data_IF_708605427685
#
_entry.id   IF_708605427685
#
_cell.length_a   1.000
_cell.length_b   1.000
_cell.length_c   1.000
_cell.angle_alpha   90.00
_cell.angle_beta   90.00
_cell.angle_gamma   90.00
#
_symmetry.space_group_name_H-M   'P 1'
#
loop_
_entity.id
_entity.type
_entity.pdbx_description
1 polymer ?
#
# COMPACT_ATOMS: atom_id res chain seq x y z
N UNK A 1 -25.23 -7.77 -4.38
CA UNK A 1 -24.00 -7.80 -3.50
C UNK A 1 -23.24 -9.20 -3.73
N UNK A 2 -22.05 -9.17 -3.60
CA UNK A 2 -21.37 -10.50 -4.32
C UNK A 2 -21.33 -11.28 -2.48
N UNK A 3 -21.63 -12.67 -2.81
CA UNK A 3 -20.97 -13.50 -1.89
C UNK A 3 -19.90 -12.96 -0.55
N UNK A 4 -19.12 -12.35 -1.24
CA UNK A 4 -17.47 -11.90 -0.61
C UNK A 4 -17.64 -10.77 0.09
N UNK A 5 -18.68 -10.25 -0.03
CA UNK A 5 -19.17 -9.33 1.31
C UNK A 5 -19.69 -9.47 2.42
N UNK A 6 -20.30 -11.34 2.31
CA UNK A 6 -20.97 -11.58 3.36
C UNK A 6 -19.69 -12.12 4.58
N UNK A 7 -18.50 -12.40 4.20
CA UNK A 7 -17.74 -13.02 4.79
C UNK A 7 -17.14 -12.64 5.92
N UNK A 8 -17.19 -12.87 7.10
CA UNK A 8 -17.15 -12.33 8.57
C UNK A 8 -15.46 -12.76 9.00
N UNK A 9 -14.65 -12.47 8.57
CA UNK A 9 -13.19 -12.21 9.26
C UNK A 9 -13.13 -12.51 10.54
N UNK A 10 -12.84 -13.98 10.39
CA UNK A 10 -12.38 -14.03 12.35
C UNK A 10 -11.19 -12.74 12.57
N UNK A 11 -11.41 -11.67 13.10
CA UNK A 11 -10.20 -11.08 13.89
C UNK A 11 -9.68 -11.36 14.90
N UNK A 12 -8.97 -12.59 15.02
CA UNK A 12 -8.41 -13.00 16.59
C UNK A 12 -7.39 -12.01 16.52
N UNK A 13 -7.83 -11.21 18.39
CA UNK A 13 -6.59 -10.59 18.69
C UNK A 13 -5.03 -11.05 18.88
N UNK A 14 -4.80 -12.19 19.06
CA UNK A 14 -3.42 -12.87 18.80
C UNK A 14 -2.97 -12.75 17.71
N UNK A 15 -4.23 -13.21 16.70
CA UNK A 15 -3.37 -13.08 15.19
C UNK A 15 -3.12 -11.53 14.60
N UNK A 16 -3.66 -10.39 14.73
CA UNK A 16 -3.26 -9.15 14.61
C UNK A 16 -2.30 -8.69 15.71
N UNK A 17 -2.20 -9.33 16.53
CA UNK A 17 -0.76 -8.94 17.48
C UNK A 17 0.44 -9.19 16.81
N UNK A 18 0.45 -10.65 16.21
CA UNK A 18 1.22 -11.74 15.52
C UNK A 18 1.53 -10.88 14.48
N UNK A 19 0.76 -10.18 13.59
CA UNK A 19 0.93 -9.62 12.31
C UNK A 19 1.81 -7.82 12.02
N UNK A 20 0.90 -7.72 13.55
CA UNK A 20 1.78 -5.93 13.56
C UNK A 20 3.17 -6.77 13.95
N UNK A 21 3.54 -7.13 15.04
CA UNK A 21 4.41 -7.69 15.32
C UNK A 21 5.82 -7.92 14.14
N UNK A 22 5.18 -8.94 13.30
CA UNK A 22 5.87 -8.75 12.10
C UNK A 22 5.90 -7.95 11.11
N UNK A 23 5.20 -7.39 10.67
CA UNK A 23 5.03 -5.69 10.46
C UNK A 23 6.18 -5.14 10.34
N UNK A 24 6.36 -3.97 11.94
CA UNK A 24 7.01 -3.68 12.64
C UNK A 24 8.51 -4.56 12.63
N UNK A 25 8.74 -5.62 12.53
CA UNK A 25 10.01 -6.74 12.17
C UNK A 25 10.48 -5.84 10.81
N UNK A 26 9.65 -6.19 9.94
CA UNK A 26 9.72 -5.64 8.24
C UNK A 26 10.45 -4.15 8.02
N UNK A 27 9.73 -3.43 8.35
CA UNK A 27 9.76 -2.27 8.58
C UNK A 27 10.92 -1.98 9.46
N UNK A 28 11.47 -2.73 10.31
CA UNK A 28 12.59 -2.48 11.37
C UNK A 28 14.00 -2.76 10.22
N UNK A 29 13.83 -3.50 9.91
CA UNK A 29 14.69 -4.37 9.05
C UNK A 29 15.00 -3.10 7.75
N UNK A 30 14.19 -2.91 6.92
CA UNK A 30 14.18 -1.69 5.96
C UNK A 30 14.97 -0.91 6.62
N UNK A 31 14.71 -0.29 7.45
CA UNK A 31 15.47 1.11 8.08
C UNK A 31 16.55 0.12 8.44
N UNK A 32 17.11 -0.79 8.66
CA UNK A 32 18.97 -0.87 9.10
C UNK A 32 19.08 -0.66 7.68
N UNK A 33 18.65 -1.18 6.52
CA UNK A 33 19.57 -1.44 5.23
C UNK A 33 19.68 0.20 4.66
N UNK A 34 18.85 1.16 5.35
CA UNK A 34 18.49 2.37 4.45
C UNK A 34 20.10 3.73 4.99
N UNK A 35 20.51 3.80 4.02
CA UNK A 35 21.59 4.66 4.13
C UNK A 35 21.55 6.27 4.42
N UNK A 36 22.63 6.80 5.02
CA UNK A 36 22.76 8.49 4.28
C UNK A 36 22.73 8.80 3.51
N UNK A 37 23.59 7.98 2.15
CA UNK A 37 23.86 8.33 0.87
C UNK A 37 22.33 8.27 0.16
N UNK A 38 21.41 7.12 0.73
CA UNK A 38 19.97 7.20 -0.18
C UNK A 38 19.32 8.55 0.11
N UNK A 39 19.79 9.42 1.23
CA UNK A 39 18.44 10.56 1.34
C UNK A 39 19.26 11.61 1.01
N UNK A 40 20.35 11.49 0.55
CA UNK A 40 21.71 12.65 -0.15
C UNK A 40 21.33 12.49 -1.73
N UNK A 41 20.93 11.37 -2.58
CA UNK A 41 20.36 10.79 -3.65
C UNK A 41 18.92 11.69 -3.95
N UNK A 42 18.21 11.78 -3.10
CA UNK A 42 17.16 12.06 -3.23
C UNK A 42 17.28 13.41 -2.79
N UNK A 43 18.02 13.98 -1.84
CA UNK A 43 18.08 15.54 -2.16
C UNK A 43 18.75 15.90 -3.27
N UNK A 44 19.73 15.31 -3.94
CA UNK A 44 20.21 15.62 -5.52
C UNK A 44 19.02 15.56 -6.70
N UNK A 45 18.03 14.72 -6.24
CA UNK A 45 17.01 14.63 -7.91
C UNK A 45 15.84 15.03 -6.92
N UNK A 46 15.25 15.98 -6.43
CA UNK A 46 14.14 16.19 -6.23
C UNK A 46 12.96 16.14 -7.25
N UNK A 47 12.74 16.55 -8.08
CA UNK A 47 11.81 16.50 -9.13
C UNK A 47 11.76 15.01 -9.82
N UNK A 48 12.95 14.26 -9.97
CA UNK A 48 12.25 12.69 -10.35
C UNK A 48 11.66 12.04 -9.20
N UNK A 49 12.07 12.62 -7.78
CA UNK A 49 11.30 11.84 -6.56
C UNK A 49 10.09 12.28 -6.80
N UNK A 50 9.84 13.58 -6.83
CA UNK A 50 8.28 13.75 -6.61
C UNK A 50 7.39 13.65 -8.01
N UNK A 51 7.89 13.16 -9.04
CA UNK A 51 7.56 12.71 -10.22
C UNK A 51 6.92 11.36 -9.60
N UNK A 52 7.70 10.55 -8.73
CA UNK A 52 7.86 9.39 -8.65
C UNK A 52 6.54 9.34 -7.38
N UNK A 53 6.87 9.80 -6.47
CA UNK A 53 5.61 9.99 -5.09
C UNK A 53 4.48 10.39 -5.95
N UNK A 54 4.28 11.65 -6.94
CA UNK A 54 3.11 12.09 -7.58
C UNK A 54 2.42 10.58 -8.35
N UNK A 55 3.42 9.79 -8.65
CA UNK A 55 2.69 8.89 -9.82
C UNK A 55 2.51 7.58 -8.75
N UNK A 56 2.87 7.27 -7.76
CA UNK A 56 2.83 5.96 -6.95
C UNK A 56 1.18 6.84 -5.95
N UNK A 57 0.86 7.96 -5.26
CA UNK A 57 -0.36 8.03 -4.88
C UNK A 57 -1.32 8.79 -5.36
N UNK A 58 -1.31 9.42 -7.09
CA UNK A 58 -1.97 9.62 -7.28
C UNK A 58 -2.34 9.20 -8.53
N UNK A 59 -1.39 8.36 -9.33
CA UNK A 59 -1.82 7.65 -10.77
C UNK A 59 -2.25 6.51 -10.26
N UNK A 60 -1.44 6.03 -9.89
CA UNK A 60 -1.64 4.44 -9.47
C UNK A 60 -3.06 4.10 -8.87
N UNK A 61 -3.61 4.91 -7.77
CA UNK A 61 -4.83 4.39 -7.55
C UNK A 61 -5.96 5.29 -8.34
N UNK A 62 -5.53 6.04 -9.23
CA UNK A 62 -6.85 6.21 -9.69
C UNK A 62 -6.76 5.53 -10.71
N UNK A 63 -5.55 5.10 -11.44
CA UNK A 63 -5.95 3.46 -12.48
C UNK A 63 -6.58 2.83 -11.84
N UNK A 64 -6.22 2.20 -10.51
CA UNK A 64 -7.17 1.10 -10.04
C UNK A 64 -8.41 1.32 -9.89
N UNK A 65 -8.86 3.04 -9.74
CA UNK A 65 -10.14 3.17 -9.57
C UNK A 65 -10.46 3.20 -10.64
N UNK A 66 -10.37 3.17 -11.82
CA UNK A 66 -10.81 3.31 -13.28
C UNK A 66 -11.16 1.71 -13.18
N UNK A 67 -9.59 0.60 -13.18
CA UNK A 67 -9.67 -0.42 -13.47
C UNK A 67 -11.10 -1.64 -12.76
N UNK A 68 -11.41 -0.49 -11.92
CA UNK A 68 -12.71 -1.33 -10.65
C UNK A 68 -14.03 -1.08 -11.10
N UNK A 69 -13.91 0.51 -12.13
CA UNK A 69 -15.37 0.30 -13.07
C UNK A 69 -15.50 0.29 -13.52
N UNK A 70 -14.28 -0.76 -14.78
CA UNK A 70 -14.14 -1.07 -15.51
C UNK A 70 -14.63 -2.96 -15.56
N UNK A 71 -14.43 -3.56 -14.78
CA UNK A 71 -14.41 -4.73 -14.61
C UNK A 71 -15.24 -5.33 -13.25
N UNK A 72 -16.16 -4.15 -12.98
CA UNK A 72 -17.21 -4.18 -12.22
C UNK A 72 -17.11 -4.91 -10.68
N UNK A 73 -16.13 -4.79 -10.43
CA UNK A 73 -15.72 -5.47 -9.09
C UNK A 73 -16.58 -5.04 -7.76
N UNK A 74 -16.84 -6.42 -6.70
CA UNK A 74 -17.59 -5.98 -5.56
C UNK A 74 -17.29 -4.98 -4.44
N UNK A 75 -17.81 -4.12 -4.21
CA UNK A 75 -17.59 -3.34 -3.37
C UNK A 75 -16.17 -3.60 -2.77
N UNK A 76 -16.72 -4.10 -1.65
CA UNK A 76 -15.41 -4.94 -0.99
C UNK A 76 -14.07 -4.61 -1.35
N UNK A 77 -14.46 -5.63 -2.35
CA UNK A 77 -12.87 -5.94 -3.00
C UNK A 77 -12.60 -4.77 -3.74
N UNK A 78 -13.17 -3.62 -4.30
CA UNK A 78 -12.60 -2.37 -5.01
C UNK A 78 -12.15 -1.13 -3.99
N UNK A 79 -12.42 -1.75 -2.87
CA UNK A 79 -12.03 -0.82 -1.53
C UNK A 79 -10.74 -1.40 -0.94
N UNK A 80 -10.78 -2.64 -0.86
CA UNK A 80 -9.19 -3.12 -0.85
C UNK A 80 -8.31 -3.10 -2.00
N UNK A 81 -8.27 -3.08 -3.16
CA UNK A 81 -7.75 -2.80 -4.05
C UNK A 81 -7.01 -1.23 -3.95
N UNK A 82 -7.96 -0.42 -3.83
CA UNK A 82 -7.58 0.87 -3.56
C UNK A 82 -7.33 0.84 -2.72
N UNK A 83 -6.70 0.80 -1.49
CA UNK A 83 -6.26 0.60 -0.18
C UNK A 83 -5.05 0.07 -0.49
N UNK A 84 -4.82 -1.02 -1.21
CA UNK A 84 -3.21 -1.54 -1.43
C UNK A 84 -2.35 -0.57 -2.35
N UNK A 85 -3.01 0.24 -3.37
CA UNK A 85 -2.44 1.28 -4.56
C UNK A 85 -2.39 2.40 -3.34
N UNK A 86 -2.75 2.24 -2.60
CA UNK A 86 -2.68 3.88 -1.73
C UNK A 86 -1.41 3.24 -1.14
N UNK A 87 -0.71 2.47 -0.49
CA UNK A 87 0.30 2.09 -0.02
C UNK A 87 1.50 2.79 -0.58
N UNK A 88 2.72 3.05 0.54
CA UNK A 88 3.88 3.15 0.13
C UNK A 88 4.25 2.68 -0.75
N UNK A 89 5.67 2.67 -1.71
CA UNK A 89 6.39 1.53 -2.16
C UNK A 89 7.32 0.73 -1.16
N UNK A 90 7.48 -0.29 -1.21
CA UNK A 90 8.20 -1.06 -0.68
C UNK A 90 9.66 -1.59 -0.77
#
# INVERSE_FOLDING_TARGET
MLPVDEIRLNFNPASLLALNAVLGFLMFGIALDTRIGDFRRVARMPWAMSVGVAAQFIVLPAVTFVLTLLLNVGPSIALGMILVACCPPG
#
